data_IF_687291472179
#
_entry.id   IF_687291472179
#
_cell.length_a   1.000
_cell.length_b   1.000
_cell.length_c   1.000
_cell.angle_alpha   90.00
_cell.angle_beta   90.00
_cell.angle_gamma   90.00
#
_symmetry.space_group_name_H-M   'P 1'
#
loop_
_entity.id
_entity.type
_entity.pdbx_description
1 polymer ?
#
# COMPACT_ATOMS: atom_id res chain seq x y z
N UNK A 1 54.21 0.74 -7.08
CA UNK A 1 53.24 0.12 -7.56
C UNK A 1 52.17 -0.42 -6.45
N UNK A 2 52.59 0.47 -5.28
CA UNK A 2 51.76 -0.21 -4.23
C UNK A 2 50.80 1.21 -3.93
N UNK A 3 50.86 2.59 -4.15
CA UNK A 3 49.47 3.75 -3.23
C UNK A 3 48.19 3.30 -4.88
N UNK A 4 48.23 3.20 -5.89
CA UNK A 4 47.20 2.85 -6.98
C UNK A 4 46.26 1.96 -6.80
N UNK A 5 46.61 0.72 -6.15
CA UNK A 5 45.80 -0.23 -5.73
C UNK A 5 44.58 0.12 -4.40
N UNK A 6 45.33 0.87 -3.83
CA UNK A 6 44.80 1.11 -2.28
C UNK A 6 44.34 2.28 -2.50
N UNK A 7 44.34 3.33 -3.41
CA UNK A 7 43.13 4.06 -3.42
C UNK A 7 42.17 3.85 -4.54
N UNK A 8 42.29 2.54 -5.39
CA UNK A 8 41.30 1.86 -6.43
C UNK A 8 40.29 1.17 -5.15
N UNK A 9 41.00 0.36 -4.08
CA UNK A 9 40.14 0.18 -2.98
C UNK A 9 39.88 0.60 -1.85
N UNK A 10 40.33 1.91 -1.63
CA UNK A 10 38.99 2.98 -0.75
C UNK A 10 38.08 3.40 -1.39
N UNK A 11 38.29 3.54 -3.29
CA UNK A 11 37.19 4.43 -4.06
C UNK A 11 36.16 3.48 -4.09
N UNK A 12 36.21 1.71 -4.13
CA UNK A 12 35.20 0.66 -4.07
C UNK A 12 34.70 0.62 -2.69
N UNK A 13 35.32 1.01 -1.34
CA UNK A 13 34.58 0.42 -0.02
C UNK A 13 34.00 1.50 -0.09
N UNK A 14 34.22 3.02 -0.22
CA UNK A 14 33.37 4.15 -0.45
C UNK A 14 32.21 4.26 -1.09
N UNK A 15 32.09 3.57 -2.70
CA UNK A 15 30.93 3.50 -3.18
C UNK A 15 30.29 2.59 -2.95
N UNK A 16 30.45 1.48 -2.12
CA UNK A 16 29.71 0.05 -1.41
C UNK A 16 29.33 0.37 -0.19
N UNK A 17 29.50 1.66 0.62
CA UNK A 17 29.05 2.21 2.33
C UNK A 17 28.04 3.22 1.24
N UNK A 18 28.06 3.99 0.22
CA UNK A 18 26.81 5.13 -0.05
C UNK A 18 26.28 4.30 -0.76
N UNK A 19 26.28 2.99 -1.73
CA UNK A 19 25.02 2.27 -1.96
C UNK A 19 24.12 1.08 -0.84
N UNK A 20 25.28 0.95 -0.06
CA UNK A 20 24.76 -0.33 1.46
C UNK A 20 23.61 1.40 2.07
N UNK A 21 23.80 2.50 1.94
CA UNK A 21 23.54 3.54 2.91
C UNK A 21 22.21 3.83 1.57
N UNK A 22 22.27 4.00 0.87
CA UNK A 22 21.42 4.42 -0.07
C UNK A 22 19.95 2.98 0.17
N UNK A 23 20.28 1.92 0.23
CA UNK A 23 19.05 1.05 -0.08
C UNK A 23 18.70 0.87 1.70
N UNK A 24 19.93 1.10 2.23
CA UNK A 24 19.35 1.08 3.98
C UNK A 24 18.26 2.34 3.83
N UNK A 25 18.75 3.47 3.49
CA UNK A 25 17.36 4.47 3.57
C UNK A 25 16.19 4.36 2.89
N UNK A 26 16.66 3.53 1.92
CA UNK A 26 15.46 3.05 1.18
C UNK A 26 14.76 2.27 1.71
N UNK A 27 14.95 1.18 2.59
CA UNK A 27 14.44 0.29 3.27
C UNK A 27 13.69 1.05 4.38
N UNK A 28 14.24 1.95 5.23
CA UNK A 28 13.82 2.50 5.84
C UNK A 28 12.69 3.12 5.63
N UNK A 29 12.61 4.13 4.45
CA UNK A 29 11.78 5.04 3.83
C UNK A 29 10.54 3.96 3.48
N UNK A 30 10.95 2.57 3.02
CA UNK A 30 9.72 2.15 3.07
C UNK A 30 9.19 1.36 4.19
N UNK A 31 10.26 1.17 4.98
CA UNK A 31 9.06 0.79 6.05
C UNK A 31 8.34 1.85 7.17
N UNK A 32 9.02 3.42 6.97
CA UNK A 32 8.30 4.29 7.18
C UNK A 32 6.87 4.28 6.66
N UNK A 33 6.83 4.73 5.64
CA UNK A 33 5.27 3.98 4.53
C UNK A 33 4.92 2.93 4.95
N UNK A 34 5.59 1.93 5.36
CA UNK A 34 4.59 0.39 5.32
C UNK A 34 4.13 0.49 7.38
N UNK A 35 4.72 1.15 8.00
CA UNK A 35 4.82 1.25 9.70
C UNK A 35 3.95 2.66 10.36
N UNK A 36 4.03 3.48 9.72
CA UNK A 36 3.40 5.25 10.39
C UNK A 36 2.06 4.87 9.91
N UNK A 37 1.01 3.85 9.68
CA UNK A 37 -0.50 4.45 8.70
C UNK A 37 -1.22 3.43 9.14
N UNK A 38 -1.92 3.10 10.41
CA UNK A 38 -3.02 2.19 10.81
C UNK A 38 -3.61 1.41 9.39
N UNK A 39 -3.49 0.66 9.06
CA UNK A 39 -4.07 -0.53 7.94
C UNK A 39 -4.87 -1.07 8.44
N UNK A 40 -6.02 -1.28 8.24
CA UNK A 40 -7.10 -2.26 8.52
C UNK A 40 -7.22 -3.52 7.46
N UNK A 41 -7.30 -4.58 7.64
CA UNK A 41 -7.49 -5.47 6.78
C UNK A 41 -8.15 -6.73 7.37
N UNK A 42 -9.36 -6.72 6.20
CA UNK A 42 -10.05 -7.78 6.41
C UNK A 42 -10.36 -8.93 5.28
N UNK A 43 -10.53 -10.50 5.42
CA UNK A 43 -10.14 -11.81 4.59
C UNK A 43 -12.05 -11.95 4.25
N UNK A 44 -11.84 -12.08 2.77
CA UNK A 44 -13.75 -12.47 2.45
C UNK A 44 -13.92 -13.69 2.87
N UNK A 45 -15.18 -13.85 3.30
CA UNK A 45 -15.91 -14.87 3.74
C UNK A 45 -15.33 -16.47 3.12
N UNK A 46 -15.53 -16.22 1.92
CA UNK A 46 -14.55 -17.44 1.07
C UNK A 46 -12.81 -18.06 1.08
N UNK A 47 -12.76 -16.63 1.38
CA UNK A 47 -10.83 -16.32 2.04
C UNK A 47 -9.87 -16.71 0.67
N UNK A 48 -11.00 -16.07 -0.44
CA UNK A 48 -10.58 -15.50 -2.03
C UNK A 48 -9.92 -14.55 -2.12
N UNK A 49 -10.33 -13.16 -1.82
CA UNK A 49 -9.89 -12.14 -1.45
C UNK A 49 -9.46 -11.56 -0.03
N UNK A 50 -8.12 -10.49 -0.03
CA UNK A 50 -8.07 -9.91 1.07
C UNK A 50 -8.19 -8.54 0.79
N UNK A 51 -8.75 -7.94 1.76
CA UNK A 51 -9.24 -5.99 1.19
C UNK A 51 -8.08 -5.20 2.58
N UNK A 52 -7.65 -4.55 2.33
CA UNK A 52 -6.42 -3.53 3.32
C UNK A 52 -7.17 -1.77 2.86
N UNK A 53 -6.98 -0.90 3.85
CA UNK A 53 -7.24 0.19 3.90
C UNK A 53 -6.07 0.77 4.87
N UNK A 54 -5.48 1.61 4.37
CA UNK A 54 -4.60 2.70 4.75
C UNK A 54 -4.48 3.94 4.73
N UNK A 55 -3.96 4.47 5.82
CA UNK A 55 -4.20 6.26 5.63
C UNK A 55 -3.04 6.01 4.56
N UNK A 56 -3.27 7.73 3.84
CA UNK A 56 -1.97 8.08 2.88
C UNK A 56 -1.69 9.33 3.95
N UNK A 57 -2.62 10.00 4.68
CA UNK A 57 -1.97 11.67 4.96
C UNK A 57 -3.44 12.31 5.44
N UNK A 58 -3.54 13.58 5.83
CA UNK A 58 -4.77 14.55 6.27
C UNK A 58 -4.62 15.68 6.28
N UNK A 59 -5.44 15.93 6.11
CA UNK A 59 -5.45 17.26 5.87
C UNK A 59 -6.53 18.45 7.34
N UNK A 60 -6.02 17.70 8.79
CA UNK A 60 -7.03 18.08 9.81
C UNK A 60 -7.92 17.16 10.25
N UNK A 61 -8.93 17.32 8.84
CA UNK A 61 -10.35 17.22 9.16
C UNK A 61 -10.39 15.80 8.30
N UNK A 62 -10.20 15.66 7.66
CA UNK A 62 -10.42 14.70 6.23
C UNK A 62 -8.44 14.20 6.41
N UNK A 63 -8.94 12.43 5.99
CA UNK A 63 -7.92 11.88 6.00
C UNK A 63 -7.89 11.03 4.47
N UNK A 64 -6.96 11.15 3.90
CA UNK A 64 -6.89 10.26 3.08
C UNK A 64 -6.53 8.83 2.86
N UNK A 65 -7.07 8.09 2.28
CA UNK A 65 -6.88 6.53 2.15
C UNK A 65 -6.60 5.74 0.60
N UNK A 66 -6.00 4.86 1.02
CA UNK A 66 -5.62 3.92 -0.16
C UNK A 66 -6.28 2.37 0.16
N UNK A 67 -7.72 2.05 -0.55
CA UNK A 67 -7.76 0.82 -0.35
C UNK A 67 -7.20 -0.10 -1.36
N UNK A 68 -6.83 -1.03 -1.10
CA UNK A 68 -6.28 -2.29 -1.82
C UNK A 68 -6.81 -3.75 -1.84
N UNK A 69 -7.28 -3.87 -3.27
CA UNK A 69 -7.98 -5.80 -2.90
C UNK A 69 -6.32 -6.66 -3.28
N UNK A 70 -6.44 -7.69 -3.23
CA UNK A 70 -5.61 -8.66 -3.32
C UNK A 70 -6.13 -9.80 -2.79
N UNK A 71 -5.39 -10.91 -3.75
CA UNK A 71 -5.88 -12.37 -3.93
C UNK A 71 -5.65 -12.91 -2.67
N UNK A 72 -6.62 -13.85 -2.33
CA UNK A 72 -6.26 -14.37 -0.73
C UNK A 72 -5.41 -15.42 -0.81
N UNK A 73 -5.16 -16.35 -1.81
CA UNK A 73 -4.47 -17.35 -2.16
C UNK A 73 -2.66 -17.12 -2.23
N UNK A 74 -2.77 -15.83 -3.44
CA UNK A 74 -1.31 -15.45 -4.21
C UNK A 74 -0.92 -14.30 -3.43
N UNK A 75 -1.60 -13.29 -2.56
CA UNK A 75 -1.11 -12.31 -2.37
C UNK A 75 -0.91 -11.13 -3.23
N UNK A 76 -1.34 -11.36 -4.45
CA UNK A 76 -1.54 -10.50 -5.71
C UNK A 76 -1.97 -9.42 -5.26
N UNK A 77 -1.68 -8.16 -5.60
CA UNK A 77 -2.68 -7.01 -5.55
C UNK A 77 -3.66 -7.10 -6.96
N UNK A 78 -4.67 -6.79 -6.38
CA UNK A 78 -5.66 -6.82 -8.23
C UNK A 78 -6.16 -5.32 -8.37
N UNK A 79 -6.74 -5.18 -7.54
CA UNK A 79 -7.25 -3.55 -7.67
C UNK A 79 -6.50 -2.39 -6.52
N UNK A 80 -6.62 -1.15 -6.78
CA UNK A 80 -6.30 0.39 -5.77
C UNK A 80 -6.98 0.99 -5.85
N UNK A 81 -7.65 1.86 -4.80
CA UNK A 81 -8.83 3.04 -4.71
C UNK A 81 -8.10 3.85 -3.89
N UNK A 82 -8.15 5.09 -4.06
CA UNK A 82 -7.53 6.33 -3.43
C UNK A 82 -9.13 6.72 -2.66
N UNK A 83 -9.22 7.29 -1.91
CA UNK A 83 -10.32 7.49 -1.46
C UNK A 83 -10.04 8.85 -0.07
N UNK A 84 -11.18 9.99 0.29
CA UNK A 84 -10.79 10.56 1.26
C UNK A 84 -12.27 10.23 1.96
N UNK A 85 -11.94 10.35 3.59
CA UNK A 85 -13.04 9.82 4.41
C UNK A 85 -12.44 10.76 5.61
N UNK A 86 -13.69 11.76 6.33
CA UNK A 86 -13.41 12.25 7.47
C UNK A 86 -13.45 10.98 8.92
N UNK A 87 -13.87 9.96 8.46
CA UNK A 87 -14.34 9.13 9.92
C UNK A 87 -13.70 7.65 9.46
N UNK A 88 -13.02 7.27 9.02
CA UNK A 88 -12.42 6.21 8.55
C UNK A 88 -12.12 5.55 7.55
N UNK A 89 -11.49 4.38 6.89
CA UNK A 89 -12.00 3.38 6.09
C UNK A 89 -11.77 2.24 5.81
N UNK A 90 -12.30 1.78 6.96
CA UNK A 90 -12.76 0.07 7.04
C UNK A 90 -12.98 -0.48 5.84
N UNK A 91 -12.32 -1.66 5.66
CA UNK A 91 -12.77 -2.62 4.17
C UNK A 91 -13.88 -3.26 4.82
N UNK A 92 -14.93 -3.62 4.31
CA UNK A 92 -16.30 -4.70 4.49
C UNK A 92 -16.64 -5.14 3.11
N UNK A 93 -16.22 -6.18 2.90
CA UNK A 93 -16.81 -6.91 1.96
C UNK A 93 -18.51 -7.19 1.85
N UNK A 94 -19.18 -7.30 0.79
CA UNK A 94 -20.42 -7.23 0.32
C UNK A 94 -20.83 -8.74 0.71
N UNK A 95 -22.05 -8.83 1.32
CA UNK A 95 -22.27 -10.32 1.65
C UNK A 95 -22.04 -11.23 0.61
N UNK A 96 -22.33 -10.81 -0.86
CA UNK A 96 -22.54 -11.63 -1.56
C UNK A 96 -20.87 -11.78 -2.86
N UNK A 97 -19.71 -11.02 -1.76
CA UNK A 97 -19.03 -11.20 -2.35
C UNK A 97 -18.58 -10.13 -3.48
N UNK A 98 -19.21 -9.38 -4.19
CA UNK A 98 -19.62 -8.60 -5.58
C UNK A 98 -18.64 -7.47 -5.21
N UNK A 99 -18.52 -6.93 -4.09
CA UNK A 99 -17.32 -5.77 -4.33
C UNK A 99 -17.38 -6.01 -2.50
N UNK A 100 -16.06 -4.84 -2.91
CA UNK A 100 -15.49 -4.36 -1.68
C UNK A 100 -15.54 -2.77 -1.42
N UNK A 101 -15.91 -2.99 -0.49
CA UNK A 101 -16.72 -1.07 0.09
C UNK A 101 -15.81 -0.58 1.12
N UNK A 102 -14.99 0.55 0.92
CA UNK A 102 -14.08 0.73 1.87
C UNK A 102 -15.00 2.45 2.59
N UNK A 103 -15.79 1.62 3.69
CA UNK A 103 -16.36 2.59 4.80
C UNK A 103 -16.26 3.37 5.74
N UNK A 104 -16.75 4.73 5.94
CA UNK A 104 -16.47 5.10 7.28
C UNK A 104 -17.37 4.53 8.16
N UNK A 105 -16.69 4.11 9.21
CA UNK A 105 -17.24 3.52 10.38
C UNK A 105 -18.52 3.89 10.94
N UNK A 106 -19.97 3.24 11.01
CA UNK A 106 -20.88 3.29 11.15
C UNK A 106 -21.76 4.86 11.18
N UNK A 107 -21.30 5.84 9.71
CA UNK A 107 -22.15 6.81 9.67
C UNK A 107 -22.38 7.20 8.56
N UNK A 108 -23.50 8.26 8.14
CA UNK A 108 -23.88 8.48 6.66
C UNK A 108 -22.56 9.88 5.80
N UNK A 109 -21.52 9.57 5.60
CA UNK A 109 -20.93 10.24 5.10
C UNK A 109 -20.43 9.99 3.27
N UNK A 110 -19.77 11.46 2.72
CA UNK A 110 -20.25 11.62 1.21
C UNK A 110 -19.09 10.75 0.46
N UNK A 111 -17.80 10.39 1.21
CA UNK A 111 -16.51 9.72 0.77
C UNK A 111 -16.63 8.20 1.00
N UNK A 112 -16.26 7.43 0.14
CA UNK A 112 -16.31 6.23 0.32
C UNK A 112 -15.62 5.35 -0.93
N UNK A 113 -14.69 4.28 -0.92
CA UNK A 113 -13.95 3.45 -1.60
C UNK A 113 -14.60 2.45 -1.85
N UNK A 114 -14.46 1.86 -3.52
CA UNK A 114 -15.85 1.21 -3.91
C UNK A 114 -14.61 -0.09 -4.61
N UNK A 115 -14.45 -1.05 -4.85
CA UNK A 115 -13.81 -1.95 -5.93
C UNK A 115 -14.63 -3.33 -5.95
N UNK A 116 -15.00 -3.48 -7.19
CA UNK A 116 -15.92 -4.17 -7.85
C UNK A 116 -15.11 -5.67 -8.04
N UNK A 117 -15.75 -7.17 -7.07
CA UNK A 117 -15.41 -8.52 -7.92
C UNK A 117 -15.41 -8.92 -8.21
N UNK A 118 -15.30 -9.69 -9.50
CA UNK A 118 -13.78 -9.14 -9.68
C UNK A 118 -13.41 -8.14 -10.58
N UNK A 119 -12.28 -7.72 -10.08
CA UNK A 119 -12.25 -6.02 -10.27
C UNK A 119 -11.73 -6.12 -11.80
N UNK A 120 -12.46 -5.57 -12.56
CA UNK A 120 -12.26 -5.25 -14.26
C UNK A 120 -10.92 -5.00 -14.53
N UNK A 121 -10.70 -4.95 -16.19
CA UNK A 121 -9.36 -4.68 -16.17
C UNK A 121 -8.67 -3.81 -16.32
N UNK A 122 -9.47 -2.27 -16.25
CA UNK A 122 -8.87 -0.85 -16.25
C UNK A 122 -8.50 -1.06 -14.62
N UNK A 123 -8.94 -1.47 -13.57
CA UNK A 123 -8.52 -1.55 -12.10
C UNK A 123 -6.86 -2.41 -12.15
N UNK A 124 -6.91 -3.91 -12.69
CA UNK A 124 -6.19 -4.50 -12.78
C UNK A 124 -4.83 -3.51 -12.95
N UNK A 125 -4.93 -2.91 -14.25
CA UNK A 125 -4.26 -2.27 -14.97
C UNK A 125 -3.35 -0.71 -14.18
N UNK A 126 -4.31 -0.19 -13.56
CA UNK A 126 -3.76 0.53 -12.42
C UNK A 126 -3.28 0.03 -10.98
N UNK A 127 -3.54 -1.11 -10.87
CA UNK A 127 -2.87 -1.51 -9.86
C UNK A 127 -1.10 -1.82 -10.15
N UNK A 128 -1.10 -1.84 -11.34
CA UNK A 128 0.66 -2.21 -11.48
C UNK A 128 1.53 -1.00 -11.89
N UNK A 129 0.59 0.31 -11.65
CA UNK A 129 1.11 1.53 -12.15
C UNK A 129 1.38 2.00 -10.26
N UNK A 130 2.71 2.44 -10.75
CA UNK A 130 3.09 3.42 -9.17
C UNK A 130 2.59 4.21 -8.96
#
# INVERSE_FOLDING_TARGET
>A
MMALSRLRRIGVAVAVGVVGVAVVQYMLDARVRISAQECYSVTSKSGSYRAQSCVKGGNGNVDDYVGRLYDGHSGKLLARTDFDSMDGGIPEFMPDESAVIFRRGEGNGSGHGVIDIPPNWLDRLRANVP
#
